data_IF_122041457829
#
_entry.id   IF_122041457829
#
_cell.length_a   1.000
_cell.length_b   1.000
_cell.length_c   1.000
_cell.angle_alpha   90.00
_cell.angle_beta   90.00
_cell.angle_gamma   90.00
#
_symmetry.space_group_name_H-M   'P 1'
#
loop_
_entity.id
_entity.type
_entity.pdbx_description
1 polymer ?
#
# COMPACT_ATOMS: atom_id res chain seq x y z
N UNK A 1 -4.79 14.96 27.32
CA UNK A 1 -4.24 16.56 27.17
C UNK A 1 -4.86 16.99 28.41
N UNK A 2 -4.48 17.51 29.33
CA UNK A 2 -4.74 17.75 30.52
C UNK A 2 -4.06 19.52 30.48
N UNK A 3 -5.42 20.40 30.60
CA UNK A 3 -4.68 22.02 30.62
C UNK A 3 -5.61 22.99 31.84
N UNK A 4 -5.13 23.85 32.44
CA UNK A 4 -5.73 24.87 32.75
C UNK A 4 -6.27 25.84 32.01
N UNK A 5 -7.08 25.98 32.30
CA UNK A 5 -8.62 27.33 31.47
C UNK A 5 -8.53 28.54 32.25
N UNK A 6 -8.77 29.53 31.18
CA UNK A 6 -9.12 31.23 32.09
C UNK A 6 -9.74 31.60 30.57
N UNK A 7 -10.27 32.57 31.01
CA UNK A 7 -10.56 33.64 30.44
C UNK A 7 -10.02 34.48 29.61
N UNK A 8 -9.43 35.25 31.08
CA UNK A 8 -7.94 36.15 30.64
C UNK A 8 -6.80 35.70 31.20
N UNK A 9 -5.74 35.79 30.54
CA UNK A 9 -4.72 35.59 31.25
C UNK A 9 -3.84 36.87 32.26
N UNK A 10 -4.84 38.14 31.85
CA UNK A 10 -4.12 38.95 32.43
C UNK A 10 -5.16 39.17 34.24
N UNK A 11 -6.25 38.23 34.29
CA UNK A 11 -6.64 38.10 35.52
C UNK A 11 -5.98 37.60 36.64
N UNK A 12 -6.14 38.67 38.06
CA UNK A 12 -5.28 38.38 39.26
C UNK A 12 -5.20 37.12 39.31
N UNK A 13 -4.29 36.22 40.01
CA UNK A 13 -3.65 34.66 40.39
C UNK A 13 -3.04 34.15 39.53
N UNK A 14 -2.85 33.20 40.38
CA UNK A 14 -1.50 32.41 40.38
C UNK A 14 -1.08 31.48 38.99
N UNK A 15 -2.12 31.24 38.78
CA UNK A 15 -2.37 30.00 37.27
C UNK A 15 -3.19 30.89 35.81
N UNK A 16 -3.95 31.64 36.30
CA UNK A 16 -4.20 32.41 34.65
C UNK A 16 -2.88 32.32 33.91
N UNK A 17 -1.54 33.21 34.04
CA UNK A 17 -0.61 33.25 32.89
C UNK A 17 -0.34 31.92 32.12
N UNK A 18 -0.04 31.10 32.85
CA UNK A 18 0.12 29.20 32.45
C UNK A 18 -1.59 28.60 31.79
N UNK A 19 -2.52 29.53 31.78
CA UNK A 19 -3.45 28.74 31.52
C UNK A 19 -4.07 29.02 29.95
N UNK A 20 -4.56 28.19 29.19
CA UNK A 20 -5.08 28.03 27.92
C UNK A 20 -6.20 29.10 27.47
N UNK A 21 -6.39 29.89 27.02
CA UNK A 21 -7.76 30.42 26.59
C UNK A 21 -8.59 29.95 25.57
N UNK A 22 -10.04 30.18 25.63
CA UNK A 22 -11.06 29.91 24.97
C UNK A 22 -10.47 29.16 22.94
N UNK A 23 -9.96 30.23 22.79
CA UNK A 23 -9.26 30.47 21.38
C UNK A 23 -7.94 29.48 21.13
N UNK A 24 -7.24 29.41 21.88
CA UNK A 24 -6.43 28.43 22.30
C UNK A 24 -7.01 27.01 22.69
N UNK A 25 -7.76 26.82 23.01
CA UNK A 25 -8.79 25.34 23.43
C UNK A 25 -8.82 25.11 22.42
N UNK A 26 -9.40 26.01 21.44
CA UNK A 26 -9.91 25.78 20.07
C UNK A 26 -9.13 25.19 19.11
N UNK A 27 -7.92 25.58 18.92
CA UNK A 27 -7.14 25.27 18.08
C UNK A 27 -6.46 24.12 18.56
N UNK A 28 -5.92 23.73 20.03
CA UNK A 28 -5.59 22.65 20.20
C UNK A 28 -6.45 21.43 20.29
N UNK A 29 -7.97 21.61 20.05
CA UNK A 29 -8.84 20.48 19.59
C UNK A 29 -8.56 20.18 18.29
N UNK A 30 -8.31 21.18 17.58
CA UNK A 30 -8.14 20.77 16.31
C UNK A 30 -7.14 19.87 15.91
N UNK A 31 -5.98 21.06 16.62
CA UNK A 31 -4.63 20.04 15.82
C UNK A 31 -4.80 18.81 17.16
N UNK A 32 -5.46 18.16 18.04
CA UNK A 32 -5.26 16.38 17.89
C UNK A 32 -6.08 16.23 17.22
N UNK A 33 -7.47 16.59 16.69
CA UNK A 33 -8.11 15.52 15.73
C UNK A 33 -7.44 15.78 14.61
N UNK A 34 -6.68 16.73 13.81
CA UNK A 34 -6.07 16.33 12.62
C UNK A 34 -4.98 15.31 13.03
N UNK A 35 -3.99 15.40 14.82
CA UNK A 35 -2.95 14.66 14.53
C UNK A 35 -3.97 12.92 14.47
N UNK A 36 -4.83 12.69 14.96
CA UNK A 36 -5.72 11.56 14.75
C UNK A 36 -5.48 11.09 13.81
N UNK A 37 -6.50 11.91 12.82
CA UNK A 37 -6.35 11.48 11.36
C UNK A 37 -4.83 11.21 10.66
N UNK A 38 -4.23 11.61 10.83
CA UNK A 38 -2.62 11.97 10.15
C UNK A 38 -1.99 10.73 10.83
N UNK A 39 -1.92 10.33 12.29
CA UNK A 39 -1.41 8.59 12.68
C UNK A 39 -2.25 7.81 11.73
N UNK A 40 -3.46 7.42 11.03
CA UNK A 40 -4.20 6.56 10.68
C UNK A 40 -3.83 5.53 11.44
N UNK A 41 -3.48 4.00 10.97
CA UNK A 41 -3.78 3.07 11.45
C UNK A 41 -2.85 2.25 11.15
N UNK A 42 -1.87 1.26 12.35
CA UNK A 42 -0.40 0.67 11.90
C UNK A 42 -0.69 -0.16 11.10
N UNK A 43 -1.71 -0.61 10.75
CA UNK A 43 -2.02 -1.78 9.96
C UNK A 43 -1.55 -1.41 8.24
N UNK A 44 -0.60 -2.20 7.63
CA UNK A 44 -0.67 -1.67 5.88
C UNK A 44 -1.29 -2.42 5.03
N UNK A 45 -2.05 -1.33 4.74
CA UNK A 45 -3.35 -1.99 3.27
C UNK A 45 -3.67 -0.93 2.69
N UNK A 46 -4.39 -1.52 1.63
CA UNK A 46 -4.60 -0.60 0.29
C UNK A 46 -5.96 0.15 0.80
N UNK A 47 -5.20 1.29 0.81
CA UNK A 47 -6.54 2.15 0.93
C UNK A 47 -7.49 2.21 0.02
N UNK A 48 -8.64 3.11 0.22
CA UNK A 48 -9.67 3.07 -0.83
C UNK A 48 -9.65 3.67 -1.95
N UNK A 49 -9.00 4.72 -1.63
CA UNK A 49 -8.40 5.61 -3.16
C UNK A 49 -7.52 5.09 -3.70
N UNK A 50 -6.51 3.81 -3.72
CA UNK A 50 -5.84 3.37 -4.34
C UNK A 50 -6.27 1.76 -5.01
N UNK A 51 -7.42 1.47 -4.46
CA UNK A 51 -7.86 -0.15 -4.86
C UNK A 51 -7.85 0.03 -6.42
N UNK A 52 -8.83 1.01 -7.09
CA UNK A 52 -9.13 1.31 -8.15
C UNK A 52 -7.59 1.45 -8.87
N UNK A 53 -6.39 1.78 -8.76
CA UNK A 53 -5.69 1.90 -9.21
C UNK A 53 -4.63 0.46 -9.38
N UNK A 54 -4.34 -0.70 -8.52
CA UNK A 54 -4.34 -1.74 -7.94
C UNK A 54 -3.77 -2.72 -9.48
N UNK A 55 -4.90 -2.89 -10.15
CA UNK A 55 -5.02 -3.27 -11.32
C UNK A 55 -4.18 -2.50 -12.28
N UNK A 56 -4.19 -1.37 -12.34
CA UNK A 56 -3.65 -0.47 -13.54
C UNK A 56 -1.82 -0.26 -13.10
N UNK A 57 -1.69 -0.20 -11.93
CA UNK A 57 -0.58 0.32 -12.02
C UNK A 57 0.73 -0.88 -11.21
N UNK A 58 -0.02 -2.36 -10.47
CA UNK A 58 0.92 -3.27 -10.57
C UNK A 58 1.25 -3.94 -11.78
N UNK A 59 2.23 -4.64 -11.40
CA UNK A 59 2.65 -5.90 -13.11
C UNK A 59 2.68 -7.12 -12.71
N UNK A 60 2.22 -7.83 -13.87
CA UNK A 60 2.36 -9.25 -13.42
C UNK A 60 3.81 -9.71 -14.46
N UNK A 61 3.80 -11.23 -14.04
CA UNK A 61 4.69 -12.07 -15.04
C UNK A 61 3.76 -12.14 -16.33
N UNK A 62 4.62 -12.01 -16.91
CA UNK A 62 4.41 -12.08 -18.32
C UNK A 62 5.33 -13.06 -19.33
N UNK A 63 5.29 -13.56 -20.24
CA UNK A 63 5.80 -14.82 -21.82
C UNK A 63 7.23 -12.94 -21.79
N UNK A 64 7.95 -13.05 -21.84
CA UNK A 64 8.86 -12.12 -22.76
C UNK A 64 8.94 -12.69 -24.82
N UNK A 65 9.10 -13.65 -24.50
CA UNK A 65 9.03 -14.43 -25.85
C UNK A 65 8.24 -16.03 -26.05
N UNK A 66 8.04 -16.31 -27.03
CA UNK A 66 7.23 -17.62 -27.03
C UNK A 66 8.02 -18.47 -26.22
N UNK A 67 7.01 -19.47 -25.17
CA UNK A 67 7.31 -20.38 -24.61
C UNK A 67 7.00 -21.93 -25.15
N UNK A 68 7.53 -22.91 -24.99
CA UNK A 68 6.41 -24.16 -25.45
C UNK A 68 6.40 -24.84 -24.10
N UNK A 69 5.71 -25.24 -24.14
CA UNK A 69 4.87 -26.32 -23.44
C UNK A 69 6.32 -27.36 -23.17
N UNK A 70 6.50 -27.48 -21.45
CA UNK A 70 7.50 -28.53 -21.20
C UNK A 70 9.14 -27.34 -21.18
N UNK A 71 9.04 -25.80 -21.42
CA UNK A 71 10.39 -25.45 -21.39
C UNK A 71 10.42 -24.70 -20.22
N UNK A 72 11.32 -24.26 -19.58
CA UNK A 72 11.98 -23.59 -17.60
C UNK A 72 11.62 -22.82 -17.98
N UNK A 73 10.82 -21.93 -16.87
CA UNK A 73 10.71 -20.54 -16.64
C UNK A 73 11.85 -20.06 -16.72
N UNK A 74 12.78 -18.92 -17.23
CA UNK A 74 14.20 -18.64 -17.02
C UNK A 74 13.52 -16.73 -16.80
N UNK A 75 14.69 -16.07 -16.60
CA UNK A 75 15.32 -14.43 -16.65
C UNK A 75 14.85 -14.45 -18.30
N UNK A 76 15.50 -15.18 -19.05
CA UNK A 76 15.88 -14.98 -20.63
C UNK A 76 14.10 -14.92 -21.15
N UNK A 77 13.54 -15.89 -20.30
CA UNK A 77 12.08 -16.12 -21.15
C UNK A 77 10.51 -15.40 -20.50
N UNK A 78 10.94 -15.03 -19.20
CA UNK A 78 9.52 -13.92 -18.72
C UNK A 78 10.47 -12.78 -18.55
N UNK A 79 9.58 -11.88 -17.90
CA UNK A 79 9.50 -10.17 -17.84
C UNK A 79 7.93 -9.43 -17.11
N UNK A 80 7.85 -8.92 -16.37
CA UNK A 80 6.88 -8.21 -15.89
C UNK A 80 6.33 -7.21 -16.66
N UNK A 81 5.17 -6.94 -16.53
CA UNK A 81 4.82 -5.66 -17.54
C UNK A 81 3.25 -5.78 -16.83
N UNK A 82 2.62 -4.18 -16.95
CA UNK A 82 1.47 -3.98 -16.42
C UNK A 82 0.50 -4.80 -16.87
N UNK A 83 -1.00 -4.72 -17.19
CA UNK A 83 -1.56 -5.20 -15.76
C UNK A 83 -1.33 -5.79 -14.96
N UNK A 84 -1.70 -5.77 -13.67
CA UNK A 84 -1.23 -6.23 -12.39
C UNK A 84 -2.79 -7.52 -12.11
N UNK A 85 -2.79 -8.73 -13.07
CA UNK A 85 -4.05 -9.49 -13.14
C UNK A 85 -3.34 -10.79 -13.38
N UNK A 86 -2.56 -10.93 -13.24
CA UNK A 86 -1.14 -12.32 -13.23
C UNK A 86 -0.82 -12.77 -12.08
N UNK A 87 0.10 -13.49 -11.78
CA UNK A 87 1.03 -13.51 -10.94
C UNK A 87 1.84 -11.97 -10.72
N UNK A 88 1.81 -12.21 -9.63
CA UNK A 88 2.71 -10.98 -8.78
C UNK A 88 4.04 -10.90 -8.62
N UNK A 89 4.85 -10.47 -9.69
CA UNK A 89 6.46 -10.01 -9.27
C UNK A 89 6.94 -10.67 -8.08
N UNK A 90 6.28 -10.60 -7.18
CA UNK A 90 6.82 -10.83 -5.70
C UNK A 90 7.04 -12.35 -5.30
N UNK A 91 6.01 -13.32 -6.12
CA UNK A 91 6.36 -14.57 -6.57
C UNK A 91 7.68 -14.84 -7.72
N UNK A 92 8.69 -14.19 -8.51
CA UNK A 92 9.20 -13.98 -9.00
C UNK A 92 10.16 -15.51 -9.14
N UNK A 93 10.79 -15.60 -7.68
CA UNK A 93 11.70 -16.22 -7.41
C UNK A 93 11.04 -17.77 -7.19
N UNK A 94 9.77 -17.65 -7.10
CA UNK A 94 8.96 -19.24 -7.34
C UNK A 94 8.14 -19.76 -8.64
N UNK A 95 8.62 -18.56 -8.98
CA UNK A 95 8.32 -18.90 -10.96
C UNK A 95 9.72 -19.84 -11.35
N UNK A 96 10.56 -18.96 -11.00
CA UNK A 96 11.68 -19.76 -11.88
C UNK A 96 12.01 -20.66 -11.66
N UNK A 97 12.45 -20.97 -13.06
CA UNK A 97 12.90 -23.05 -12.72
C UNK A 97 11.41 -23.88 -12.89
N UNK A 98 10.44 -23.23 -12.85
CA UNK A 98 9.33 -24.38 -13.13
C UNK A 98 8.95 -24.49 -14.57
N UNK A 99 8.27 -25.50 -14.72
CA UNK A 99 7.73 -25.77 -16.41
C UNK A 99 6.46 -25.44 -16.63
N UNK A 100 6.80 -24.75 -17.94
CA UNK A 100 5.51 -24.36 -19.03
C UNK A 100 4.62 -25.64 -18.93
N UNK A 101 3.14 -25.54 -18.76
CA UNK A 101 2.22 -26.31 -18.74
C UNK A 101 1.41 -26.59 -19.81
N UNK A 102 1.74 -25.56 -20.54
CA UNK A 102 0.99 -24.81 -22.14
C UNK A 102 2.41 -23.95 -22.88
N UNK A 103 1.73 -23.82 -24.16
CA UNK A 103 2.87 -22.70 -24.67
C UNK A 103 1.79 -21.53 -24.13
N UNK A 104 2.82 -20.51 -23.83
CA UNK A 104 2.43 -19.14 -24.02
C UNK A 104 3.33 -18.15 -25.32
N UNK A 105 2.30 -17.33 -25.07
CA UNK A 105 2.66 -16.19 -26.43
C UNK A 105 3.08 -15.34 -25.99
N UNK A 106 3.90 -14.12 -26.30
CA UNK A 106 4.68 -12.63 -26.59
C UNK A 106 3.90 -12.43 -25.75
N UNK A 107 4.10 -11.86 -24.28
CA UNK A 107 3.21 -10.85 -23.32
C UNK A 107 2.09 -11.55 -22.84
N UNK A 108 1.83 -12.74 -23.11
CA UNK A 108 0.65 -13.59 -22.02
C UNK A 108 0.98 -13.41 -20.46
N UNK A 109 -0.09 -13.86 -19.95
CA UNK A 109 0.38 -13.87 -18.25
C UNK A 109 0.74 -15.42 -18.12
N UNK A 110 1.69 -15.37 -17.43
CA UNK A 110 2.08 -16.78 -17.25
C UNK A 110 1.12 -17.29 -15.93
N UNK A 111 0.79 -18.24 -16.18
CA UNK A 111 0.19 -19.41 -14.67
C UNK A 111 1.24 -20.76 -14.87
N UNK A 112 1.49 -20.84 -13.53
CA UNK A 112 2.30 -22.23 -13.19
C UNK A 112 1.97 -22.94 -12.06
N UNK A 113 1.64 -24.37 -11.41
CA UNK A 113 0.93 -24.98 -10.36
C UNK A 113 1.78 -24.32 -9.12
N UNK A 114 1.09 -24.09 -8.22
CA UNK A 114 1.36 -23.86 -6.53
C UNK A 114 1.75 -22.23 -6.56
N UNK A 115 1.61 -21.77 -7.39
CA UNK A 115 1.63 -19.89 -7.85
C UNK A 115 0.26 -19.36 -8.33
N UNK A 116 0.02 -18.45 -6.96
CA UNK A 116 -1.26 -18.18 -7.02
C UNK A 116 -1.35 -16.98 -7.78
N UNK A 117 -1.93 -16.35 -8.11
CA UNK A 117 -2.86 -15.21 -8.63
C UNK A 117 -2.74 -13.81 -7.49
N UNK A 118 -3.11 -14.07 -6.87
CA UNK A 118 -3.15 -12.63 -5.73
C UNK A 118 -2.75 -12.97 -4.06
N UNK A 119 -1.81 -12.20 -3.88
CA UNK A 119 -1.78 -11.40 -2.74
C UNK A 119 -3.03 -10.77 -2.33
N UNK A 120 -4.38 -11.29 -1.86
CA UNK A 120 -5.54 -10.61 -0.68
C UNK A 120 -4.81 -9.93 0.29
#
# INVERSE_FOLDING_TARGET
>A
IEKHFTLDKAMPGPDHKASITPEELKELCVGVHKAEIMLGNETKEVTESERSNIFVARKSIVAKRKIMRGEMFSEENITCKRPGNGISPIHWYEVLGKEAEKDFEIDELISCKGVNREDE
#
